data_IF_132058653563
#
_entry.id   IF_132058653563
#
_cell.length_a   1.000
_cell.length_b   1.000
_cell.length_c   1.000
_cell.angle_alpha   90.00
_cell.angle_beta   90.00
_cell.angle_gamma   90.00
#
_symmetry.space_group_name_H-M   'P 1'
#
loop_
_entity.id
_entity.type
_entity.pdbx_description
1 polymer ?
#
# COMPACT_ATOMS: atom_id res chain seq x y z
N UNK A 1 -0.63 8.25 5.26
CA UNK A 1 -1.95 7.48 5.33
C UNK A 1 -2.54 7.58 6.67
N UNK A 2 -1.75 7.21 7.93
CA UNK A 2 -2.99 7.47 9.48
C UNK A 2 -3.69 8.71 9.72
N UNK A 3 -2.88 9.71 9.42
CA UNK A 3 -3.20 10.77 9.64
C UNK A 3 -4.48 11.32 8.92
N UNK A 4 -4.53 10.90 7.49
CA UNK A 4 -5.62 11.06 6.62
C UNK A 4 -6.81 10.02 6.48
N UNK A 5 -6.19 8.84 7.64
CA UNK A 5 -7.93 8.36 7.88
C UNK A 5 -8.57 8.39 9.17
N UNK A 6 -7.49 9.28 10.00
CA UNK A 6 -7.84 9.60 11.35
C UNK A 6 -8.96 11.06 11.25
N UNK A 7 -8.57 11.97 10.12
CA UNK A 7 -9.40 13.41 9.78
C UNK A 7 -10.52 12.75 8.61
N UNK A 8 -10.68 11.67 7.85
CA UNK A 8 -11.28 10.84 7.08
C UNK A 8 -12.43 10.50 8.24
N UNK A 9 -12.40 9.57 9.21
CA UNK A 9 -12.66 9.27 10.22
C UNK A 9 -13.57 10.21 11.19
N UNK A 10 -12.73 11.18 11.28
CA UNK A 10 -13.34 12.24 12.46
C UNK A 10 -14.67 13.06 11.60
N UNK A 11 -14.16 13.29 10.24
CA UNK A 11 -14.77 13.95 9.63
C UNK A 11 -16.14 13.03 9.12
N UNK A 12 -16.29 11.96 8.97
CA UNK A 12 -18.02 11.13 8.99
C UNK A 12 -18.41 10.83 10.30
N UNK A 13 -17.55 11.42 11.26
CA UNK A 13 -18.46 10.57 12.52
C UNK A 13 -18.99 12.35 12.74
N UNK A 14 -18.29 13.49 12.32
CA UNK A 14 -19.27 14.59 13.26
C UNK A 14 -20.27 14.96 11.60
N UNK A 15 -20.46 14.22 10.64
CA UNK A 15 -21.53 14.24 9.59
C UNK A 15 -22.23 13.61 10.26
N UNK A 16 -22.27 12.36 11.17
CA UNK A 16 -23.60 11.23 11.74
C UNK A 16 -23.97 11.68 12.99
N UNK A 17 -23.67 12.83 13.12
CA UNK A 17 -24.34 13.48 14.24
C UNK A 17 -25.40 14.39 14.14
N UNK A 18 -25.07 14.67 13.06
CA UNK A 18 -26.50 15.66 12.53
C UNK A 18 -27.42 14.77 11.71
N UNK A 19 -27.01 13.86 11.39
CA UNK A 19 -28.02 12.56 10.46
C UNK A 19 -27.94 11.26 11.41
N UNK A 20 -29.58 11.17 12.02
CA UNK A 20 -29.62 9.92 12.58
C UNK A 20 -29.32 8.54 11.70
N UNK A 21 -28.32 8.23 10.97
CA UNK A 21 -27.94 6.82 11.18
C UNK A 21 -27.20 6.36 11.57
N UNK A 22 -27.82 5.41 12.87
CA UNK A 22 -26.91 4.88 13.31
C UNK A 22 -25.90 4.11 12.47
N UNK A 23 -24.74 4.05 13.01
CA UNK A 23 -23.98 2.17 12.95
C UNK A 23 -22.67 2.66 12.49
N UNK A 24 -21.89 2.36 13.10
CA UNK A 24 -20.06 2.59 13.21
C UNK A 24 -19.39 3.71 13.35
N UNK A 25 -19.42 4.52 14.24
CA UNK A 25 -18.53 5.31 14.46
C UNK A 25 -17.07 4.73 15.34
N UNK A 26 -16.39 4.13 14.78
CA UNK A 26 -14.81 3.30 14.50
C UNK A 26 -14.35 4.70 15.27
N UNK A 27 -13.82 4.73 17.05
CA UNK A 27 -12.93 5.64 17.27
C UNK A 27 -11.63 5.83 16.28
N UNK A 28 -11.94 7.29 16.15
CA UNK A 28 -10.91 7.79 15.08
C UNK A 28 -9.45 7.35 15.30
N UNK A 29 -8.73 7.55 16.17
CA UNK A 29 -7.84 6.98 16.70
C UNK A 29 -7.16 5.33 16.36
N UNK A 30 -8.29 4.61 16.75
CA UNK A 30 -7.83 3.56 16.27
C UNK A 30 -7.62 3.29 14.81
N UNK A 31 -8.90 3.21 13.78
CA UNK A 31 -8.56 3.63 12.66
C UNK A 31 -7.41 3.80 12.15
N UNK A 32 -6.61 5.25 12.88
CA UNK A 32 -5.57 5.64 12.45
C UNK A 32 -3.92 4.75 12.49
N UNK A 33 -4.92 4.09 13.69
CA UNK A 33 -3.50 3.22 14.19
C UNK A 33 -3.28 2.08 13.02
N UNK A 34 -4.89 1.34 13.38
CA UNK A 34 -4.66 -0.06 12.67
C UNK A 34 -3.56 -0.11 11.49
N UNK A 35 -4.94 1.42 10.71
CA UNK A 35 -3.66 1.50 9.36
C UNK A 35 -2.31 1.98 9.18
N UNK A 36 -2.07 2.16 10.25
CA UNK A 36 -0.88 2.98 10.14
C UNK A 36 -0.18 1.54 10.22
N UNK A 37 -0.01 0.47 11.33
CA UNK A 37 0.68 -0.86 11.73
C UNK A 37 0.68 -1.45 10.62
N UNK A 38 -1.08 -1.46 10.15
CA UNK A 38 -1.22 -2.53 8.57
C UNK A 38 -0.02 -1.92 7.60
N UNK A 39 0.21 -0.79 7.02
CA UNK A 39 0.99 -0.28 6.09
C UNK A 39 2.48 -0.33 6.66
N UNK A 40 2.77 -0.34 8.38
CA UNK A 40 4.59 -0.38 8.83
C UNK A 40 4.76 -1.98 8.51
N UNK A 41 4.03 -2.72 8.63
CA UNK A 41 4.50 -4.73 8.67
C UNK A 41 4.33 -4.69 7.40
N UNK A 42 3.49 -4.09 6.45
CA UNK A 42 3.56 -4.25 4.49
C UNK A 42 4.58 -3.68 4.54
N UNK A 43 5.30 -2.60 4.34
CA UNK A 43 6.64 -1.82 4.11
C UNK A 43 7.56 -2.87 5.01
N UNK A 44 7.71 -2.78 5.88
CA UNK A 44 9.02 -4.04 6.21
C UNK A 44 9.06 -5.27 5.63
N UNK A 45 7.79 -6.09 5.82
CA UNK A 45 7.39 -7.14 4.41
C UNK A 45 8.41 -6.79 3.05
N UNK A 46 8.10 -5.69 2.49
CA UNK A 46 8.66 -5.61 1.01
C UNK A 46 10.19 -4.96 1.16
N UNK A 47 10.61 -4.68 2.54
CA UNK A 47 11.86 -4.25 2.33
C UNK A 47 12.63 -5.59 2.81
N UNK A 48 12.08 -6.50 3.61
CA UNK A 48 12.73 -7.87 3.84
C UNK A 48 13.76 -7.87 3.32
N UNK A 49 13.59 -8.88 2.18
CA UNK A 49 14.58 -9.69 1.21
C UNK A 49 15.59 -8.53 0.92
N UNK A 50 15.97 -6.69 1.10
CA UNK A 50 16.66 -6.29 1.00
C UNK A 50 17.80 -6.10 2.39
N UNK A 51 17.05 -6.53 3.25
CA UNK A 51 18.06 -6.44 4.69
C UNK A 51 18.48 -7.50 4.38
N UNK A 52 18.50 -8.79 4.09
CA UNK A 52 19.12 -10.01 4.13
C UNK A 52 19.60 -10.56 3.23
N UNK A 53 19.48 -9.80 1.66
CA UNK A 53 20.38 -10.44 0.86
C UNK A 53 20.84 -9.20 -0.25
N UNK A 54 22.81 -9.89 0.28
CA UNK A 54 23.75 -8.61 -0.53
C UNK A 54 23.53 -7.78 -1.95
N UNK A 55 22.83 -9.01 -2.70
CA UNK A 55 22.80 -8.89 -4.05
C UNK A 55 21.54 -8.23 -4.08
N UNK A 56 21.53 -6.87 -4.50
CA UNK A 56 20.43 -5.86 -5.20
C UNK A 56 19.37 -6.72 -6.25
N UNK A 57 20.16 -7.34 -7.20
CA UNK A 57 19.41 -7.72 -7.92
C UNK A 57 18.51 -8.83 -8.11
N UNK A 58 18.72 -9.65 -6.83
CA UNK A 58 17.97 -10.98 -6.10
C UNK A 58 17.05 -10.18 -5.35
N UNK A 59 17.51 -8.88 -4.31
CA UNK A 59 16.75 -8.87 -3.15
C UNK A 59 15.57 -7.81 -4.57
N UNK A 60 15.93 -6.98 -5.42
CA UNK A 60 14.68 -6.36 -6.23
C UNK A 60 13.50 -7.76 -6.59
N UNK A 61 14.16 -8.87 -7.49
CA UNK A 61 13.10 -10.15 -8.44
C UNK A 61 12.52 -10.22 -6.35
N UNK A 62 13.24 -10.80 -5.76
CA UNK A 62 12.25 -11.29 -4.68
C UNK A 62 11.07 -10.04 -4.00
N UNK A 63 11.53 -8.57 -4.14
CA UNK A 63 10.44 -7.49 -3.15
C UNK A 63 9.44 -7.88 -4.44
N UNK A 64 9.39 -7.76 -6.26
CA UNK A 64 8.60 -7.98 -6.63
C UNK A 64 7.51 -9.05 -7.05
N UNK A 65 7.87 -9.91 -6.43
CA UNK A 65 7.59 -11.06 -6.31
C UNK A 65 5.84 -11.33 -4.69
N UNK A 66 6.99 -10.37 -3.72
CA UNK A 66 6.55 -10.19 -2.74
C UNK A 66 5.10 -9.53 -2.91
N UNK A 67 5.38 -7.98 -4.00
CA UNK A 67 4.39 -7.17 -3.88
C UNK A 67 3.12 -7.47 -4.56
N UNK A 68 3.33 -8.96 -5.62
CA UNK A 68 2.24 -9.40 -6.56
C UNK A 68 1.53 -10.13 -5.29
N UNK A 69 2.14 -10.89 -4.10
CA UNK A 69 1.62 -11.49 -3.55
C UNK A 69 0.45 -10.89 -2.22
N UNK A 70 0.88 -9.62 -1.99
CA UNK A 70 -0.14 -8.69 -1.51
C UNK A 70 -0.69 -8.34 -2.15
N UNK A 71 -0.47 -7.68 -3.60
CA UNK A 71 -1.78 -7.32 -4.32
C UNK A 71 -3.03 -8.24 -3.99
N UNK A 72 -2.26 -9.72 -4.61
CA UNK A 72 -3.28 -10.82 -4.86
C UNK A 72 -4.04 -11.31 -3.93
N UNK A 73 -3.12 -11.24 -2.51
CA UNK A 73 -3.95 -11.46 -1.19
C UNK A 73 -4.99 -10.47 -1.18
N UNK A 74 -5.06 -9.11 -1.20
CA UNK A 74 -5.59 -8.11 -0.81
C UNK A 74 -6.73 -8.25 -1.80
N UNK A 75 -6.26 -8.27 -3.23
CA UNK A 75 -7.34 -8.17 -4.37
C UNK A 75 -8.75 -9.39 -4.24
N UNK A 76 -8.29 -10.66 -3.28
CA UNK A 76 -9.10 -11.69 -3.81
C UNK A 76 -9.82 -11.51 -2.46
N UNK A 77 -9.40 -11.01 -1.12
CA UNK A 77 -9.91 -10.55 -0.19
C UNK A 77 -11.14 -9.63 -0.40
N UNK A 78 -10.82 -8.56 -1.26
CA UNK A 78 -11.59 -7.48 -1.66
C UNK A 78 -12.35 -8.20 -2.41
N UNK A 79 -12.39 -9.12 -3.44
CA UNK A 79 -13.47 -9.63 -4.29
C UNK A 79 -14.60 -10.78 -3.53
N UNK A 80 -13.83 -11.33 -2.36
CA UNK A 80 -14.48 -12.33 -1.53
C UNK A 80 -15.56 -11.50 -0.77
N UNK A 81 -15.17 -9.72 -0.34
CA UNK A 81 -16.41 -9.46 0.63
C UNK A 81 -17.33 -8.63 -0.02
N UNK A 82 -16.33 -7.63 -1.05
CA UNK A 82 -17.30 -7.02 -1.66
C UNK A 82 -17.67 -7.51 -3.40
N UNK A 83 -17.80 -8.59 -3.51
CA UNK A 83 -18.23 -9.08 -4.91
C UNK A 83 -17.77 -8.30 -6.12
N UNK A 84 -16.63 -8.15 -5.70
CA UNK A 84 -15.81 -7.25 -6.94
C UNK A 84 -14.95 -8.47 -7.50
N UNK A 85 -14.80 -8.49 -9.28
CA UNK A 85 -14.41 -9.17 -10.44
C UNK A 85 -12.57 -9.00 -9.67
N UNK A 86 -12.63 -9.93 -9.07
CA UNK A 86 -11.19 -10.54 -9.16
C UNK A 86 -9.98 -10.14 -10.17
N UNK A 87 -9.97 -10.41 -11.26
CA UNK A 87 -9.20 -10.06 -12.23
C UNK A 87 -8.82 -8.69 -12.34
N UNK A 88 -10.35 -7.98 -13.12
CA UNK A 88 -10.37 -6.62 -13.34
C UNK A 88 -9.61 -5.68 -12.26
N UNK A 89 -9.95 -5.76 -10.41
CA UNK A 89 -9.20 -4.59 -9.74
C UNK A 89 -7.67 -5.42 -9.59
N UNK A 90 -7.18 -6.59 -10.04
CA UNK A 90 -5.80 -7.19 -10.01
C UNK A 90 -5.26 -6.57 -10.98
N UNK A 91 -5.65 -6.45 -12.04
CA UNK A 91 -5.08 -6.20 -13.26
C UNK A 91 -4.48 -4.52 -13.48
N UNK A 92 -5.74 -3.62 -12.57
CA UNK A 92 -5.86 -2.30 -12.71
C UNK A 92 -4.44 -2.49 -10.97
N UNK A 93 -4.32 -2.81 -9.95
CA UNK A 93 -3.83 -2.27 -9.13
C UNK A 93 -2.18 -3.01 -9.59
N UNK A 94 -2.35 -3.95 -10.28
CA UNK A 94 -0.71 -4.13 -11.01
C UNK A 94 0.04 -3.06 -11.73
N UNK A 95 -1.24 -3.15 -12.42
CA UNK A 95 -0.74 -2.14 -13.71
C UNK A 95 -0.19 -0.49 -12.80
N UNK A 96 -0.93 -0.41 -11.91
CA UNK A 96 -0.84 0.99 -11.07
C UNK A 96 0.49 0.54 -10.47
N UNK A 97 0.70 -0.27 -10.06
CA UNK A 97 1.77 -0.59 -8.97
C UNK A 97 2.85 -0.64 -9.76
N UNK A 98 3.20 -1.61 -10.97
CA UNK A 98 4.38 -1.85 -12.31
C UNK A 98 4.55 -0.60 -12.73
N UNK A 99 3.38 0.81 -12.98
CA UNK A 99 3.58 2.05 -13.38
C UNK A 99 4.14 2.82 -12.33
N UNK A 100 4.13 2.77 -11.17
CA UNK A 100 4.57 3.69 -10.19
C UNK A 100 6.37 3.04 -10.20
N UNK A 101 6.51 1.81 -10.04
CA UNK A 101 7.55 1.41 -9.89
C UNK A 101 8.55 1.90 -11.12
N UNK A 102 8.03 1.52 -12.34
CA UNK A 102 9.14 2.11 -13.53
C UNK A 102 9.01 3.18 -13.20
N UNK A 103 8.73 4.16 -13.42
CA UNK A 103 8.72 5.70 -13.12
C UNK A 103 9.59 6.41 -11.73
N UNK A 104 9.09 5.54 -10.25
CA UNK A 104 9.98 5.32 -9.50
C UNK A 104 11.74 4.81 -9.76
N UNK A 105 11.85 4.22 -10.18
CA UNK A 105 13.24 3.13 -10.66
C UNK A 105 13.67 4.20 -11.88
N UNK A 106 13.10 4.58 -12.35
CA UNK A 106 13.48 5.95 -13.85
C UNK A 106 13.76 7.02 -12.93
N UNK A 107 12.91 7.61 -12.39
CA UNK A 107 13.69 9.07 -11.57
C UNK A 107 14.67 8.68 -10.49
N UNK A 108 14.91 7.63 -9.85
CA UNK A 108 16.00 6.80 -8.52
C UNK A 108 17.11 6.81 -9.82
N UNK A 109 17.23 6.36 -11.06
CA UNK A 109 18.46 6.26 -11.92
C UNK A 109 18.37 7.24 -12.73
N UNK A 110 17.68 8.25 -13.07
CA UNK A 110 17.94 10.11 -13.68
C UNK A 110 18.84 10.24 -12.61
N UNK A 111 18.42 10.47 -11.11
CA UNK A 111 19.05 11.47 -10.26
C UNK A 111 20.21 10.65 -9.91
N UNK A 112 20.79 9.57 -10.10
CA UNK A 112 21.82 8.78 -9.99
C UNK A 112 22.96 9.17 -11.16
N UNK A 113 22.42 9.04 -12.81
CA UNK A 113 23.41 9.81 -13.49
C UNK A 113 24.01 11.42 -13.40
N UNK A 114 23.00 11.83 -12.48
CA UNK A 114 23.27 13.32 -12.21
C UNK A 114 24.12 13.50 -11.12
N UNK A 115 24.22 12.88 -10.20
CA UNK A 115 24.60 12.70 -8.85
C UNK A 115 25.85 11.74 -9.08
N UNK A 116 26.50 11.12 -9.71
CA UNK A 116 27.82 10.31 -10.02
C UNK A 116 27.73 8.99 -8.78
N UNK A 117 26.83 8.76 -8.40
CA UNK A 117 26.48 7.08 -7.15
C UNK A 117 27.00 6.46 -8.10
N UNK A 118 27.78 5.38 -8.11
CA UNK A 118 27.81 4.01 -9.22
C UNK A 118 28.08 3.13 -7.56
N UNK A 119 26.71 2.40 -8.19
CA UNK A 119 26.45 0.86 -7.40
C UNK A 119 27.76 -0.01 -7.47
#
# INVERSE_FOLDING_TARGET
>A
MAGSEYLSTKAECNHTKKDKKAGICKSPSSAAIYTGIAYFFTVLFLLFPYLILNNVFYALGWTLINAIFVITGYTYYASREKGESFSRKFFEMLAISMGVAIISFGMGYLVRMFVGVSV
#
